data_IF_453639964249
#
_entry.id   IF_453639964249
#
_cell.length_a   1.000
_cell.length_b   1.000
_cell.length_c   1.000
_cell.angle_alpha   90.00
_cell.angle_beta   90.00
_cell.angle_gamma   90.00
#
_symmetry.space_group_name_H-M   'P 1'
#
loop_
_entity.id
_entity.type
_entity.pdbx_description
1 polymer ?
#
# COMPACT_ATOMS: atom_id res chain seq x y z
N UNK A 1 18.23 18.77 0.47
CA UNK A 1 17.62 17.73 -0.86
C UNK A 1 15.86 18.23 -0.89
N UNK A 2 16.02 18.17 -2.25
CA UNK A 2 14.33 18.76 -2.64
C UNK A 2 13.51 17.39 -2.82
N UNK A 3 13.95 16.25 -2.72
CA UNK A 3 13.13 15.33 -2.36
C UNK A 3 13.76 13.94 -1.80
N UNK A 4 13.43 13.38 -1.46
CA UNK A 4 13.68 12.00 -0.60
C UNK A 4 12.49 11.07 -1.00
N UNK A 5 12.92 9.73 -1.21
CA UNK A 5 11.80 8.76 -1.27
C UNK A 5 12.21 7.77 -0.17
N UNK A 6 10.94 6.93 0.27
CA UNK A 6 10.55 6.76 1.49
C UNK A 6 10.22 5.11 1.29
N UNK A 7 10.70 4.02 1.24
CA UNK A 7 10.20 3.07 1.26
C UNK A 7 10.19 2.23 2.79
N UNK A 8 8.54 1.54 3.00
CA UNK A 8 8.57 0.56 4.01
C UNK A 8 8.49 -0.48 3.75
N UNK A 9 9.37 -1.61 4.28
CA UNK A 9 9.50 -2.91 3.80
C UNK A 9 9.15 -3.42 4.94
N UNK A 10 9.04 -5.00 4.35
CA UNK A 10 8.61 -6.28 5.24
C UNK A 10 9.44 -7.06 4.94
N UNK A 11 9.97 -7.80 5.70
CA UNK A 11 10.84 -9.06 5.03
C UNK A 11 9.78 -10.13 5.23
N UNK A 12 9.58 -10.66 4.02
CA UNK A 12 8.64 -11.84 4.54
C UNK A 12 9.63 -13.75 4.08
N UNK A 13 9.43 -14.47 4.90
CA UNK A 13 10.46 -15.61 4.44
C UNK A 13 9.28 -16.52 3.44
N UNK A 14 10.20 -16.96 2.45
CA UNK A 14 8.92 -17.10 1.13
C UNK A 14 9.45 -18.75 1.03
N UNK A 15 10.24 -19.40 2.31
CA UNK A 15 10.51 -21.03 2.10
C UNK A 15 9.68 -22.13 2.19
N UNK A 16 8.12 -21.18 2.27
CA UNK A 16 6.95 -22.68 2.30
C UNK A 16 5.77 -23.08 1.23
N UNK A 17 6.23 -22.06 0.57
CA UNK A 17 5.17 -21.77 -0.87
C UNK A 17 6.24 -21.71 -2.23
N UNK A 18 5.97 -22.67 -3.00
CA UNK A 18 6.32 -22.62 -4.60
C UNK A 18 6.09 -21.60 -5.08
N UNK A 19 6.87 -20.78 -5.79
CA UNK A 19 6.56 -19.37 -6.77
C UNK A 19 6.08 -18.69 -5.49
N UNK A 20 5.99 -18.32 -4.43
CA UNK A 20 6.00 -17.21 -3.51
C UNK A 20 6.88 -16.21 -3.86
N UNK A 21 8.14 -16.18 -4.23
CA UNK A 21 8.84 -15.51 -4.19
C UNK A 21 8.79 -14.28 -5.57
N UNK A 22 8.31 -15.08 -6.84
CA UNK A 22 7.60 -14.73 -8.14
C UNK A 22 6.51 -13.86 -7.69
N UNK A 23 5.46 -14.27 -6.59
CA UNK A 23 4.53 -13.69 -6.59
C UNK A 23 5.15 -12.59 -5.61
N UNK A 24 5.91 -12.53 -4.90
CA UNK A 24 6.46 -10.95 -4.18
C UNK A 24 6.74 -10.10 -4.94
N UNK A 25 7.76 -10.61 -6.11
CA UNK A 25 8.11 -9.57 -7.11
C UNK A 25 7.09 -9.14 -7.96
N UNK A 26 6.74 -9.67 -8.25
CA UNK A 26 4.71 -9.19 -8.63
C UNK A 26 4.50 -7.86 -8.20
N UNK A 27 3.86 -8.36 -6.30
CA UNK A 27 3.19 -7.33 -5.88
C UNK A 27 4.18 -6.02 -6.19
N UNK A 28 5.55 -6.01 -5.70
CA UNK A 28 6.68 -5.53 -5.93
C UNK A 28 6.65 -4.22 -7.00
N UNK A 29 6.47 -5.03 -8.30
CA UNK A 29 6.39 -4.50 -9.38
C UNK A 29 4.76 -3.20 -9.61
N UNK A 30 3.96 -4.17 -8.96
CA UNK A 30 2.64 -3.42 -8.84
C UNK A 30 2.64 -2.02 -8.35
N UNK A 31 3.90 -1.84 -6.95
CA UNK A 31 3.83 -1.01 -5.84
C UNK A 31 4.64 -0.31 -6.61
N UNK A 32 5.51 -0.47 -7.91
CA UNK A 32 6.25 0.26 -8.76
C UNK A 32 5.51 1.14 -9.23
N UNK A 33 4.43 0.74 -10.40
CA UNK A 33 3.62 0.68 -10.91
C UNK A 33 2.52 2.24 -10.43
N UNK A 34 2.34 1.89 -9.43
CA UNK A 34 0.98 2.32 -9.28
C UNK A 34 1.71 3.68 -8.68
N UNK A 35 3.10 3.55 -8.02
CA UNK A 35 3.92 4.76 -7.51
C UNK A 35 3.88 5.65 -8.29
N UNK A 36 4.73 5.20 -9.16
CA UNK A 36 5.23 5.78 -11.02
C UNK A 36 3.53 6.90 -11.39
N UNK A 37 2.63 6.15 -11.60
CA UNK A 37 1.39 6.26 -12.01
C UNK A 37 0.86 7.68 -10.95
N UNK A 38 0.70 7.77 -9.77
CA UNK A 38 0.16 9.04 -8.78
C UNK A 38 1.34 9.75 -8.62
N UNK A 39 2.93 9.42 -8.81
CA UNK A 39 4.00 10.75 -8.69
C UNK A 39 3.14 12.14 -9.17
N UNK A 40 3.41 13.36 -8.94
CA UNK A 40 3.03 14.39 -8.87
C UNK A 40 4.64 15.11 -9.17
N UNK A 41 4.54 15.80 -9.48
CA UNK A 41 6.51 17.20 -9.48
C UNK A 41 5.81 17.85 -8.41
N UNK A 42 6.79 17.67 -7.17
CA UNK A 42 7.12 18.74 -6.35
C UNK A 42 5.75 18.15 -5.41
N UNK A 43 5.28 17.41 -4.98
CA UNK A 43 4.35 16.84 -4.30
C UNK A 43 4.71 15.88 -3.27
N UNK A 44 4.56 16.16 -2.18
CA UNK A 44 4.56 14.65 -1.49
C UNK A 44 3.56 13.41 -1.69
N UNK A 45 3.91 12.08 -1.45
CA UNK A 45 3.11 11.01 -2.10
C UNK A 45 3.36 10.15 -1.05
N UNK A 46 2.48 9.54 -0.17
CA UNK A 46 2.21 8.68 0.63
C UNK A 46 1.14 7.33 -0.11
N UNK A 47 1.69 6.33 -0.40
CA UNK A 47 0.56 5.46 -0.62
C UNK A 47 0.80 3.72 0.24
N UNK A 48 0.14 3.09 0.15
CA UNK A 48 0.02 1.73 0.93
C UNK A 48 -0.01 1.19 -0.30
N UNK A 49 0.73 0.28 -1.22
CA UNK A 49 0.54 0.11 -2.85
C UNK A 49 0.00 -1.89 -2.04
N UNK A 50 0.30 -2.31 -1.02
CA UNK A 50 -0.38 -3.52 -0.73
C UNK A 50 -1.55 -3.17 -0.19
N UNK A 51 -2.33 -2.08 0.27
CA UNK A 51 -3.67 -2.37 0.47
C UNK A 51 -4.55 -2.49 -0.52
N UNK A 52 -3.75 -1.68 -1.03
CA UNK A 52 -4.93 -1.86 -2.96
C UNK A 52 -4.85 -2.85 -3.40
N UNK A 53 -3.32 -3.87 -3.90
CA UNK A 53 -2.81 -4.92 -4.05
C UNK A 53 -4.47 -5.79 -3.74
N UNK A 54 -4.45 -5.74 -1.96
CA UNK A 54 -5.07 -6.59 -1.75
C UNK A 54 -6.74 -6.42 -2.13
N UNK A 55 -7.06 -5.39 -1.96
CA UNK A 55 -8.41 -4.82 -1.91
C UNK A 55 -8.95 -5.32 -3.86
N UNK A 56 -7.83 -5.19 -4.49
CA UNK A 56 -8.03 -5.22 -5.64
C UNK A 56 -8.38 -6.77 -6.60
N UNK A 57 -7.39 -7.34 -6.07
CA UNK A 57 -7.40 -9.29 -5.70
C UNK A 57 -8.50 -9.85 -5.06
N UNK A 58 -9.20 -9.41 -4.20
CA UNK A 58 -10.59 -9.18 -3.75
C UNK A 58 -11.52 -9.02 -4.53
N UNK A 59 -11.49 -8.51 -5.23
CA UNK A 59 -12.28 -8.13 -6.68
C UNK A 59 -12.14 -9.07 -7.54
N UNK A 60 -10.85 -9.53 -7.78
CA UNK A 60 -10.26 -10.90 -8.76
C UNK A 60 -10.77 -12.02 -8.06
N UNK A 61 -10.70 -12.04 -6.85
CA UNK A 61 -11.95 -13.94 -6.95
C UNK A 61 -12.92 -13.96 -7.27
N UNK A 62 -13.60 -13.02 -7.61
CA UNK A 62 -15.35 -13.17 -8.31
C UNK A 62 -15.30 -12.45 -9.51
N UNK A 63 -14.20 -11.94 -10.21
CA UNK A 63 -14.07 -11.53 -11.81
C UNK A 63 -13.68 -12.73 -12.57
N UNK A 64 -14.66 -12.85 -13.51
CA UNK A 64 -14.72 -13.24 -14.25
C UNK A 64 -14.09 -13.12 -16.04
N UNK A 65 -13.46 -13.57 -17.10
CA UNK A 65 -13.65 -13.19 -18.70
C UNK A 65 -12.09 -12.01 -18.73
N UNK A 66 -12.17 -11.07 -19.23
CA UNK A 66 -11.57 -9.68 -19.47
C UNK A 66 -11.11 -9.13 -18.15
N UNK A 67 -12.48 -9.23 -17.64
CA UNK A 67 -12.19 -8.12 -16.43
C UNK A 67 -11.32 -9.09 -15.09
N UNK A 68 -11.28 -10.23 -15.13
CA UNK A 68 -10.28 -10.94 -14.68
C UNK A 68 -8.51 -10.94 -14.57
N UNK A 69 -8.79 -10.99 -16.46
CA UNK A 69 -7.49 -11.45 -17.18
C UNK A 69 -6.84 -9.52 -17.20
N UNK A 70 -7.11 -8.40 -17.21
CA UNK A 70 -7.20 -6.94 -16.65
C UNK A 70 -6.51 -6.76 -14.97
N UNK A 71 -7.34 -7.43 -14.45
CA UNK A 71 -7.10 -7.61 -13.35
C UNK A 71 -5.28 -8.44 -12.78
N UNK A 72 -5.68 -9.24 -13.01
CA UNK A 72 -4.26 -10.75 -13.01
C UNK A 72 -2.84 -9.94 -13.79
N UNK A 73 -3.40 -8.97 -15.09
CA UNK A 73 -2.06 -8.25 -15.61
C UNK A 73 -1.62 -7.17 -14.71
N UNK A 74 -2.12 -6.66 -13.98
CA UNK A 74 -2.31 -5.43 -13.07
C UNK A 74 -1.21 -5.70 -12.28
N UNK A 75 -2.22 -6.57 -11.78
CA UNK A 75 -1.53 -7.14 -10.03
C UNK A 75 -0.30 -7.98 -10.55
N UNK A 76 0.26 -8.43 -11.53
CA UNK A 76 1.52 -9.46 -11.93
C UNK A 76 1.12 -10.76 -11.38
N UNK A 77 -0.41 -11.06 -11.46
CA UNK A 77 -0.63 -12.61 -11.10
C UNK A 77 -0.51 -13.25 -12.02
N UNK A 78 -0.02 -14.86 -11.43
CA UNK A 78 -0.11 -15.84 -12.50
C UNK A 78 -2.03 -16.09 -12.62
N UNK A 79 -1.88 -17.03 -13.92
CA UNK A 79 -3.18 -16.95 -14.41
C UNK A 79 -4.26 -18.06 -13.51
N UNK A 80 -3.41 -19.23 -12.96
CA UNK A 80 -4.62 -19.48 -12.42
C UNK A 80 -5.00 -19.27 -10.79
N UNK A 81 -6.51 -18.90 -10.35
CA UNK A 81 -7.27 -18.35 -9.50
C UNK A 81 -7.14 -19.10 -7.76
N UNK A 82 -6.79 -20.22 -7.94
CA UNK A 82 -6.72 -21.17 -6.54
C UNK A 82 -5.41 -21.35 -6.20
N UNK A 83 -4.58 -20.93 -7.28
CA UNK A 83 -3.20 -20.64 -7.04
C UNK A 83 -2.84 -19.49 -6.04
N UNK A 84 -3.28 -18.14 -7.24
CA UNK A 84 -3.85 -17.08 -6.76
C UNK A 84 -3.80 -16.70 -4.97
N UNK A 85 -5.13 -17.92 -4.71
CA UNK A 85 -5.23 -17.61 -3.63
C UNK A 85 -5.08 -17.78 -2.17
N UNK A 86 -3.98 -18.81 -2.51
CA UNK A 86 -2.79 -19.60 -1.91
C UNK A 86 -1.97 -18.82 -1.63
N UNK A 87 -1.37 -17.98 -2.29
CA UNK A 87 -0.30 -17.14 -2.16
C UNK A 87 -0.85 -15.91 -1.31
N UNK A 88 -1.84 -15.49 -1.68
CA UNK A 88 -2.38 -14.34 -0.91
C UNK A 88 -2.99 -14.35 0.82
N UNK A 89 -3.53 -16.40 0.69
CA UNK A 89 -3.08 -16.20 2.20
C UNK A 89 -2.02 -16.47 2.68
N UNK A 90 -1.47 -17.49 2.26
CA UNK A 90 0.40 -17.06 2.89
C UNK A 90 0.95 -15.78 2.79
N UNK A 91 0.69 -14.64 2.24
CA UNK A 91 1.10 -13.16 2.19
C UNK A 91 0.32 -12.52 3.73
N UNK A 92 -1.03 -12.90 3.93
CA UNK A 92 -1.63 -12.04 5.03
C UNK A 92 -0.89 -12.64 6.30
N UNK A 93 -0.53 -14.13 6.03
CA UNK A 93 -0.34 -14.80 7.20
C UNK A 93 0.92 -14.44 7.52
N UNK A 94 1.52 -13.91 6.60
CA UNK A 94 3.15 -13.70 6.55
C UNK A 94 3.24 -12.14 7.15
N UNK A 95 2.29 -11.34 6.72
CA UNK A 95 2.03 -10.08 7.41
C UNK A 95 1.78 -9.53 8.61
N UNK A 96 0.97 -10.72 9.34
CA UNK A 96 0.57 -10.85 11.14
C UNK A 96 1.75 -10.27 11.62
N UNK A 97 2.21 -9.26 12.08
CA UNK A 97 2.56 -9.05 13.41
C UNK A 97 2.49 -7.64 14.38
N UNK A 98 2.78 -7.74 15.86
CA UNK A 98 2.15 -6.88 16.81
C UNK A 98 2.57 -5.67 16.12
N UNK A 99 2.89 -4.87 15.82
CA UNK A 99 3.24 -4.00 15.19
C UNK A 99 1.98 -3.05 13.47
N UNK A 100 1.92 -4.47 12.91
CA UNK A 100 1.10 -4.22 11.85
C UNK A 100 -0.32 -4.46 12.04
N UNK A 101 -1.29 -3.96 12.24
CA UNK A 101 -2.89 -3.77 12.31
C UNK A 101 -2.91 -4.39 10.51
N UNK A 102 -3.25 -5.16 9.90
CA UNK A 102 -4.15 -5.28 8.68
C UNK A 102 -5.62 -5.56 8.81
N UNK A 103 -6.45 -4.61 8.27
CA UNK A 103 -8.28 -5.10 8.57
C UNK A 103 -8.53 -5.45 7.09
N UNK A 104 -9.14 -5.96 6.71
CA UNK A 104 -9.40 -6.44 5.94
C UNK A 104 -11.23 -6.91 5.71
N UNK A 105 -12.46 -6.19 5.49
CA UNK A 105 -14.02 -6.41 5.53
C UNK A 105 -14.40 -6.66 4.55
N UNK A 106 -15.73 -6.98 4.30
CA UNK A 106 -16.39 -6.52 3.45
C UNK A 106 -17.99 -6.08 3.86
N UNK A 107 -18.45 -5.13 3.00
CA UNK A 107 -19.69 -3.97 3.79
C UNK A 107 -20.24 -4.67 2.33
N UNK A 108 -21.48 -5.29 2.80
CA UNK A 108 -22.65 -5.88 1.47
C UNK A 108 -24.23 -4.97 2.06
N UNK A 109 -24.81 -4.62 0.77
CA UNK A 109 -26.17 -4.52 0.88
C UNK A 109 -26.80 -5.67 1.10
N UNK A 110 -27.66 -5.18 2.33
CA UNK A 110 -28.64 -6.19 2.69
C UNK A 110 -29.41 -7.17 2.10
N UNK A 111 -29.98 -6.33 0.35
CA UNK A 111 -30.69 -7.12 -0.20
C UNK A 111 -29.72 -7.94 -1.39
N UNK A 112 -28.89 -7.58 -1.37
CA UNK A 112 -27.83 -7.91 -2.31
C UNK A 112 -27.84 -9.19 -2.17
N UNK A 113 -28.04 -10.32 -3.23
CA UNK A 113 -27.44 -11.96 -2.92
C UNK A 113 -25.90 -11.62 -3.48
N UNK A 114 -25.35 -11.97 -2.92
CA UNK A 114 -23.81 -12.98 -2.92
C UNK A 114 -23.20 -14.37 -3.20
N UNK A 115 -22.66 -14.45 -4.12
CA UNK A 115 -22.43 -16.45 -4.61
C UNK A 115 -21.56 -16.49 -3.28
N UNK A 116 -22.15 -17.91 -2.55
CA UNK A 116 -21.84 -18.63 -1.67
C UNK A 116 -20.14 -18.67 -1.50
N UNK A 117 -19.72 -19.12 -2.27
CA UNK A 117 -18.04 -19.52 -2.89
C UNK A 117 -17.40 -17.97 -2.72
N UNK A 118 -17.81 -16.88 -3.22
CA UNK A 118 -16.67 -15.64 -3.04
C UNK A 118 -16.69 -15.58 -1.42
N UNK A 119 -17.82 -15.82 -0.82
CA UNK A 119 -17.65 -15.44 0.52
C UNK A 119 -17.30 -16.94 1.37
N UNK A 120 -17.03 -17.39 0.98
CA UNK A 120 -15.86 -18.81 1.45
C UNK A 120 -14.68 -18.37 0.61
N UNK A 121 -14.11 -17.99 0.03
CA UNK A 121 -13.23 -17.84 -0.61
C UNK A 121 -12.66 -16.40 0.18
N UNK A 122 -13.11 -15.60 0.22
CA UNK A 122 -13.25 -13.91 0.90
C UNK A 122 -12.77 -14.38 2.72
N UNK A 123 -13.54 -15.17 3.19
CA UNK A 123 -12.72 -15.34 4.56
C UNK A 123 -11.96 -16.18 4.80
N UNK A 124 -11.80 -17.38 3.95
CA UNK A 124 -10.47 -18.58 4.01
C UNK A 124 -9.45 -18.25 3.68
N UNK A 125 -9.80 -17.23 2.72
CA UNK A 125 -8.11 -17.39 1.84
C UNK A 125 -7.82 -15.01 2.36
N UNK A 126 -8.43 -14.48 2.58
CA UNK A 126 -8.44 -13.06 2.76
C UNK A 126 -8.89 -12.60 4.44
N UNK A 127 -9.09 -13.61 5.32
CA UNK A 127 -9.39 -13.53 6.49
C UNK A 127 -10.48 -12.32 6.61
N UNK A 128 -11.38 -11.93 5.51
CA UNK A 128 -12.41 -10.76 5.06
C UNK A 128 -13.78 -11.63 5.48
N UNK A 129 -14.34 -10.65 6.58
CA UNK A 129 -15.84 -11.64 6.80
C UNK A 129 -16.75 -10.69 6.25
N UNK A 130 -18.05 -10.98 6.46
CA UNK A 130 -19.15 -9.77 5.88
C UNK A 130 -20.23 -9.14 6.91
N UNK A 131 -20.02 -7.94 6.26
CA UNK A 131 -21.14 -7.16 7.23
C UNK A 131 -22.24 -7.11 6.50
N UNK A 132 -23.43 -7.18 6.55
CA UNK A 132 -24.57 -6.80 6.52
C UNK A 132 -25.17 -5.05 6.65
N UNK A 133 -25.29 -4.43 5.86
CA UNK A 133 -25.80 -3.15 6.04
C UNK A 133 -26.90 -2.50 4.93
N UNK A 134 -27.62 -1.49 4.97
CA UNK A 134 -28.26 -0.58 4.31
C UNK A 134 -28.09 0.47 4.15
N UNK A 135 -26.82 0.42 2.63
CA UNK A 135 -26.52 1.21 1.83
C UNK A 135 -28.04 1.98 1.25
N UNK A 136 -28.73 1.03 0.97
CA UNK A 136 -29.59 1.34 -0.22
C UNK A 136 -31.00 2.65 1.09
N UNK A 137 -30.91 2.05 1.89
CA UNK A 137 -32.04 2.84 2.88
C UNK A 137 -30.95 4.32 3.36
N UNK A 138 -30.35 4.37 4.42
CA UNK A 138 -29.24 4.98 5.39
C UNK A 138 -27.84 5.01 4.89
N UNK A 139 -27.64 5.54 3.77
CA UNK A 139 -26.10 5.12 3.09
C UNK A 139 -25.30 6.33 4.11
N UNK A 140 -25.89 7.44 4.58
CA UNK A 140 -24.72 8.02 5.40
C UNK A 140 -24.42 7.69 7.13
N UNK A 141 -25.64 7.03 7.24
CA UNK A 141 -25.52 6.12 8.78
C UNK A 141 -25.13 5.18 8.56
N UNK A 142 -24.65 4.15 7.73
CA UNK A 142 -24.05 2.94 7.41
C UNK A 142 -22.51 3.53 7.25
N UNK A 143 -21.77 4.71 6.55
CA UNK A 143 -20.69 4.93 6.15
C UNK A 143 -20.22 5.47 7.83
N UNK A 144 -20.59 6.43 8.72
CA UNK A 144 -20.16 6.56 9.75
C UNK A 144 -20.08 5.26 10.57
N UNK A 145 -20.84 4.23 10.76
CA UNK A 145 -20.90 3.17 11.32
C UNK A 145 -19.55 2.24 10.70
N UNK A 146 -19.28 2.12 9.39
CA UNK A 146 -18.02 1.60 8.84
C UNK A 146 -16.95 2.23 9.46
N UNK A 147 -16.60 4.25 9.43
CA UNK A 147 -15.68 4.64 9.55
C UNK A 147 -15.54 4.59 11.06
N UNK A 148 -16.10 4.03 12.15
CA UNK A 148 -16.70 4.30 13.63
C UNK A 148 -15.73 2.87 13.68
N UNK A 149 -16.39 1.77 13.10
CA UNK A 149 -15.52 0.70 12.75
C UNK A 149 -14.14 0.15 13.04
N UNK A 150 -14.21 1.09 11.83
CA UNK A 150 -12.09 1.01 11.32
C UNK A 150 -11.84 2.09 12.53
N UNK A 151 -12.07 2.53 12.86
CA UNK A 151 -11.59 3.79 14.07
C UNK A 151 -11.44 2.83 15.05
N UNK A 152 -12.36 2.50 15.82
CA UNK A 152 -11.80 1.10 17.00
C UNK A 152 -10.94 0.15 16.87
N UNK A 153 -10.62 -0.65 15.39
CA UNK A 153 -9.98 -1.39 15.05
C UNK A 153 -8.53 -1.59 14.63
N UNK A 154 -7.90 0.13 14.46
CA UNK A 154 -6.94 0.78 13.87
C UNK A 154 -6.05 1.86 15.17
N UNK A 155 -6.67 1.53 16.43
CA UNK A 155 -6.57 2.23 17.53
C UNK A 155 -6.49 3.69 17.59
N UNK A 156 -7.82 4.51 16.91
CA UNK A 156 -8.39 5.55 16.86
C UNK A 156 -7.13 6.39 15.81
N UNK A 157 -6.57 5.54 14.99
CA UNK A 157 -5.54 6.07 14.05
C UNK A 157 -6.04 6.12 12.50
N UNK A 158 -6.59 5.34 12.13
CA UNK A 158 -7.69 5.77 10.84
C UNK A 158 -9.06 5.99 10.86
N UNK A 159 -9.81 6.97 11.02
CA UNK A 159 -10.71 7.98 11.34
C UNK A 159 -11.75 8.03 11.00
N UNK A 160 -11.38 8.02 9.05
CA UNK A 160 -12.55 9.02 8.16
C UNK A 160 -11.61 7.77 6.69
N UNK A 161 -12.09 6.86 7.14
CA UNK A 161 -11.65 5.70 6.01
C UNK A 161 -12.36 5.67 4.57
N UNK A 162 -13.67 6.05 4.99
CA UNK A 162 -14.67 6.32 3.89
C UNK A 162 -15.20 8.20 3.68
N UNK A 163 -14.73 8.82 3.04
CA UNK A 163 -14.84 10.06 2.47
C UNK A 163 -16.74 10.80 2.28
N UNK A 164 -16.82 12.26 2.14
CA UNK A 164 -17.99 12.29 1.95
C UNK A 164 -19.05 11.85 0.96
N UNK A 165 -18.43 11.34 -0.22
CA UNK A 165 -19.06 10.81 -1.23
C UNK A 165 -18.17 9.64 -1.91
N UNK A 166 -18.09 8.58 -0.79
CA UNK A 166 -17.73 7.28 -0.42
C UNK A 166 -18.83 6.53 -1.28
N UNK A 167 -19.93 6.58 -0.85
CA UNK A 167 -21.24 5.51 -0.88
C UNK A 167 -22.79 6.33 -0.33
N UNK A 168 -23.84 5.82 -1.64
CA UNK A 168 -24.76 5.88 -1.74
C UNK A 168 -25.97 5.47 -1.46
N UNK A 169 -26.73 5.40 -2.00
CA UNK A 169 -28.49 4.76 -2.38
C UNK A 169 -27.95 3.32 -3.13
N UNK A 170 -27.15 4.11 -4.29
CA UNK A 170 -26.66 3.39 -5.32
C UNK A 170 -25.65 1.99 -5.11
N UNK A 171 -24.88 2.09 -3.65
CA UNK A 171 -23.90 1.29 -3.54
C UNK A 171 -24.99 -0.17 -3.07
N UNK A 172 -23.62 -1.03 -3.49
CA UNK A 172 -24.30 -2.74 -2.96
C UNK A 172 -23.45 -3.23 -2.63
N UNK A 173 -21.53 -2.37 -2.26
CA UNK A 173 -20.40 -3.63 -1.78
C UNK A 173 -19.64 -2.32 -1.69
N UNK A 174 -18.66 -2.77 -0.40
CA UNK A 174 -17.68 -1.55 -0.42
C UNK A 174 -16.72 -2.98 0.12
N UNK A 175 -15.09 -3.54 -0.78
CA UNK A 175 -14.31 -4.08 -0.05
C UNK A 175 -13.32 -3.24 0.50
N UNK A 176 -12.96 -3.18 2.10
CA UNK A 176 -12.15 -2.07 2.78
C UNK A 176 -10.94 -3.03 2.51
N UNK A 177 -10.11 -2.24 3.18
CA UNK A 177 -8.65 -2.95 3.78
C UNK A 177 -8.08 -1.25 4.85
N UNK A 178 -7.74 -1.60 5.62
CA UNK A 178 -6.89 -0.78 6.75
C UNK A 178 -5.63 -1.30 7.04
N UNK A 179 -4.82 -0.60 6.87
CA UNK A 179 -3.16 -0.72 7.65
C UNK A 179 -2.83 0.23 7.80
N UNK A 180 -2.63 0.00 9.38
CA UNK A 180 -1.96 0.41 10.39
C UNK A 180 -0.64 0.42 11.43
N UNK A 181 0.36 1.04 11.14
CA UNK A 181 1.60 0.19 11.31
C UNK A 181 1.95 1.18 12.40
N UNK A 182 2.87 0.59 13.58
CA UNK A 182 3.44 1.43 14.39
C UNK A 182 4.42 0.43 15.10
N UNK A 183 5.73 1.15 14.76
CA UNK A 183 6.70 0.71 15.52
C UNK A 183 7.94 1.44 16.00
N UNK A 184 8.48 1.02 17.09
CA UNK A 184 9.93 1.46 17.12
C UNK A 184 11.40 1.27 16.74
N UNK A 185 11.56 2.78 16.38
CA UNK A 185 12.88 2.12 15.49
C UNK A 185 14.02 1.16 16.58
N UNK A 186 15.33 0.21 15.93
CA UNK A 186 16.11 -0.35 16.56
C UNK A 186 17.14 0.60 17.07
N UNK A 187 17.44 1.61 16.56
CA UNK A 187 17.99 3.11 17.25
C UNK A 187 17.22 3.82 17.18
N UNK A 188 16.93 4.09 18.16
CA UNK A 188 16.08 5.15 18.36
C UNK A 188 17.22 7.22 18.28
N UNK A 189 15.83 8.28 17.67
CA UNK A 189 17.11 9.71 17.79
C UNK A 189 16.15 9.51 19.29
N UNK A 190 17.29 10.00 19.71
CA UNK A 190 17.22 10.92 21.33
C UNK A 190 16.54 12.32 21.06
N UNK A 191 15.59 12.88 21.66
CA UNK A 191 14.64 14.07 21.08
C UNK A 191 15.53 15.07 21.34
N UNK A 192 16.25 14.81 23.09
CA UNK A 192 17.55 16.47 23.23
C UNK A 192 17.96 16.62 22.23
N UNK A 193 18.51 15.58 21.09
CA UNK A 193 19.47 16.05 19.65
C UNK A 193 18.38 16.75 18.53
N UNK A 194 16.82 16.46 18.87
CA UNK A 194 16.33 17.15 17.80
C UNK A 194 16.50 18.71 17.84
N UNK A 195 16.94 19.40 16.36
CA UNK A 195 16.82 20.89 16.32
C UNK A 195 16.18 21.09 15.30
N UNK A 196 16.40 22.76 15.31
CA UNK A 196 15.67 23.27 13.84
C UNK A 196 16.75 23.37 13.17
N UNK A 197 16.62 23.02 11.55
CA UNK A 197 17.62 22.71 10.72
C UNK A 197 16.91 23.15 9.10
N UNK A 198 17.56 23.37 8.29
CA UNK A 198 16.99 23.67 6.75
C UNK A 198 16.51 22.19 6.32
N UNK A 199 15.94 22.38 5.38
CA UNK A 199 14.90 21.49 4.59
C UNK A 199 15.06 22.24 3.22
N UNK A 200 15.11 21.77 2.25
CA UNK A 200 15.09 22.54 0.71
C UNK A 200 13.89 22.25 0.51
N UNK A 201 12.83 22.46 -0.07
CA UNK A 201 11.60 22.15 -0.61
C UNK A 201 12.06 22.23 -2.52
N UNK A 202 12.47 23.08 -2.76
CA UNK A 202 13.39 23.57 -4.21
C UNK A 202 14.04 24.26 -4.22
N UNK A 203 15.38 24.03 -5.08
CA UNK A 203 16.82 24.36 -4.75
C UNK A 203 16.31 26.40 -4.27
N UNK A 204 15.14 26.93 -4.69
CA UNK A 204 14.89 28.33 -4.45
C UNK A 204 14.73 27.98 -2.82
N UNK A 205 13.81 27.27 -2.61
CA UNK A 205 12.79 27.28 -1.21
C UNK A 205 13.01 26.61 -0.39
N UNK A 206 13.30 26.54 0.79
CA UNK A 206 13.84 26.63 1.96
C UNK A 206 12.98 26.72 3.21
N UNK A 207 12.80 25.88 3.80
CA UNK A 207 11.99 26.06 5.36
C UNK A 207 12.51 25.72 6.30
N UNK A 208 12.03 25.33 7.50
CA UNK A 208 12.88 24.64 8.77
C UNK A 208 12.28 24.10 9.34
N UNK A 209 12.74 22.65 9.51
CA UNK A 209 12.19 21.70 10.17
C UNK A 209 12.88 21.17 11.43
N UNK A 210 12.42 20.12 12.28
CA UNK A 210 12.55 19.18 13.82
C UNK A 210 13.19 18.18 12.76
N UNK A 211 14.79 18.72 12.97
CA UNK A 211 15.95 17.27 12.17
C UNK A 211 16.17 16.69 13.49
N UNK A 212 15.73 15.27 13.25
CA UNK A 212 15.92 14.24 14.14
C UNK A 212 17.94 14.01 14.06
N UNK A 213 18.78 13.52 15.12
CA UNK A 213 20.10 12.97 14.61
C UNK A 213 20.54 12.49 15.66
N UNK A 214 21.29 10.90 15.03
CA UNK A 214 21.83 10.21 15.83
C UNK A 214 23.20 9.97 14.84
N UNK A 215 24.21 9.33 15.81
CA UNK A 215 24.95 8.32 15.23
C UNK A 215 25.16 7.11 15.35
N UNK A 216 25.00 6.17 14.62
CA UNK A 216 25.08 5.00 14.96
C UNK A 216 26.06 4.19 13.36
N UNK A 217 25.87 2.51 13.60
CA UNK A 217 26.49 1.76 12.61
C UNK A 217 24.78 1.64 11.96
N UNK A 218 24.61 1.41 10.33
CA UNK A 218 23.58 1.10 9.93
C UNK A 218 23.93 0.34 8.53
N UNK A 219 22.87 -0.52 8.10
CA UNK A 219 22.87 -0.85 6.71
C UNK A 219 22.73 0.27 5.63
N UNK A 220 23.69 0.69 5.20
CA UNK A 220 24.06 1.67 3.67
C UNK A 220 24.83 1.41 2.65
N UNK A 221 24.63 2.04 1.80
CA UNK A 221 24.94 1.85 0.01
C UNK A 221 25.08 3.08 -0.38
N UNK A 222 26.31 3.85 -0.71
CA UNK A 222 25.92 4.86 -1.95
C UNK A 222 26.35 4.03 -3.26
N UNK A 223 25.32 4.01 -3.70
CA UNK A 223 25.01 3.63 -4.95
C UNK A 223 24.89 4.17 -6.32
N UNK A 224 25.75 3.84 -7.06
CA UNK A 224 26.91 4.66 -8.38
C UNK A 224 25.62 4.93 -9.51
N UNK A 225 24.83 3.58 -9.69
CA UNK A 225 23.81 3.85 -10.74
C UNK A 225 22.72 4.14 -10.69
N UNK A 226 22.09 4.23 -9.42
CA UNK A 226 20.94 4.96 -9.07
C UNK A 226 21.51 6.42 -8.86
N UNK A 227 22.65 6.53 -8.55
CA UNK A 227 22.86 8.26 -8.03
C UNK A 227 22.18 8.66 -6.71
N UNK A 228 22.31 7.89 -6.11
CA UNK A 228 21.75 7.98 -4.28
C UNK A 228 22.51 7.27 -3.55
N UNK A 229 22.53 7.93 -2.15
CA UNK A 229 22.76 7.54 -1.04
C UNK A 229 21.39 6.38 -0.79
N UNK A 230 21.43 5.22 -0.12
CA UNK A 230 20.84 4.48 0.59
C UNK A 230 20.84 3.64 2.12
N UNK A 231 19.85 4.32 2.76
CA UNK A 231 19.95 3.99 4.23
C UNK A 231 18.46 3.06 4.55
N UNK A 232 18.97 1.81 5.31
CA UNK A 232 18.17 1.11 6.40
C UNK A 232 18.04 1.38 7.73
N UNK A 233 16.73 1.54 7.95
CA UNK A 233 16.15 1.90 9.37
C UNK A 233 15.57 0.63 9.79
N UNK A 234 16.07 -0.18 10.65
CA UNK A 234 15.39 -1.09 11.12
C UNK A 234 14.51 -0.83 12.27
N UNK A 235 13.45 -1.47 12.20
CA UNK A 235 12.40 -1.52 13.50
C UNK A 235 13.07 -2.38 14.23
N UNK A 236 12.44 -2.14 15.64
CA UNK A 236 12.78 -3.22 16.88
C UNK A 236 12.64 -4.49 16.65
N UNK A 237 11.19 -5.11 15.39
CA UNK A 237 11.38 -6.46 15.25
C UNK A 237 12.41 -6.78 14.18
N UNK A 238 13.26 -6.05 13.38
CA UNK A 238 13.80 -6.53 12.18
C UNK A 238 13.14 -6.79 11.48
N UNK A 239 12.10 -7.61 11.16
CA UNK A 239 10.69 -7.80 10.20
C UNK A 239 10.89 -6.95 8.84
N UNK A 240 10.66 -5.33 10.06
CA UNK A 240 10.24 -4.08 9.45
C UNK A 240 11.27 -3.29 9.08
N UNK A 241 11.28 -2.40 8.04
CA UNK A 241 12.11 -1.36 7.71
C UNK A 241 11.78 -0.29 7.45
N UNK A 242 12.14 1.01 7.27
CA UNK A 242 12.55 2.32 6.35
C UNK A 242 13.36 2.37 5.56
N UNK A 243 13.36 2.29 4.71
CA UNK A 243 14.50 2.45 3.78
C UNK A 243 14.53 3.82 2.77
N UNK A 244 15.28 4.96 3.19
CA UNK A 244 15.48 6.32 2.53
C UNK A 244 16.32 5.68 1.51
N UNK A 245 16.16 6.37 0.41
CA UNK A 245 17.32 6.79 -0.45
C UNK A 245 17.07 8.69 -0.64
N UNK A 246 18.20 8.85 -0.55
CA UNK A 246 18.69 10.15 -0.66
C UNK A 246 19.55 10.78 -2.23
N UNK A 247 18.61 11.13 -3.38
CA UNK A 247 19.89 11.25 -4.51
C UNK A 247 21.17 12.34 -4.27
N UNK A 248 21.89 11.96 -4.92
CA UNK A 248 23.21 12.83 -4.88
C UNK A 248 23.29 14.35 -4.79
N UNK A 249 22.25 14.48 -6.34
CA UNK A 249 21.99 16.11 -6.56
C UNK A 249 20.28 15.79 -6.20
N UNK A 250 20.51 17.21 -5.23
CA UNK A 250 19.60 18.07 -4.79
C UNK A 250 18.10 17.67 -5.53
N UNK A 251 18.18 17.85 -7.13
CA UNK A 251 17.07 17.87 -7.96
C UNK A 251 16.85 16.04 -8.39
N UNK A 252 17.81 15.67 -8.56
CA UNK A 252 17.48 14.40 -9.03
C UNK A 252 16.56 13.54 -8.53
N UNK A 253 15.39 13.72 -7.49
CA UNK A 253 14.89 12.61 -6.98
C UNK A 253 13.81 12.01 -8.56
N UNK A 254 13.10 12.54 -9.58
CA UNK A 254 12.75 12.01 -10.42
C UNK A 254 13.65 11.16 -11.57
N UNK A 255 15.04 11.53 -11.93
CA UNK A 255 15.34 10.63 -12.00
C UNK A 255 15.92 9.44 -11.25
N UNK A 256 16.59 9.35 -10.19
CA UNK A 256 16.33 8.40 -8.93
C UNK A 256 15.06 7.13 -9.44
N UNK A 257 14.28 7.94 -9.26
CA UNK A 257 12.30 6.89 -8.90
C UNK A 257 12.91 5.96 -10.52
N UNK A 258 13.24 6.60 -11.91
CA UNK A 258 12.95 6.13 -13.26
C UNK A 258 14.11 4.88 -12.96
N UNK A 259 15.30 5.39 -12.57
CA UNK A 259 16.22 3.96 -12.09
C UNK A 259 15.78 3.14 -11.68
N UNK A 260 15.45 3.18 -10.25
CA UNK A 260 14.48 2.72 -9.11
C UNK A 260 13.27 1.38 -9.90
N UNK A 261 12.90 2.12 -10.74
CA UNK A 261 11.78 0.98 -11.34
C UNK A 261 12.02 0.30 -12.28
N UNK A 262 13.87 0.18 -12.70
CA UNK A 262 14.10 -0.55 -13.79
C UNK A 262 15.43 -1.35 -13.02
N UNK A 263 15.34 -1.00 -11.91
CA UNK A 263 16.41 -2.09 -10.87
C UNK A 263 15.84 -2.78 -9.97
N UNK A 264 16.57 -4.26 -9.74
CA UNK A 264 16.65 -5.20 -8.97
C UNK A 264 16.50 -5.20 -7.36
N UNK A 265 15.30 -4.30 -6.74
CA UNK A 265 15.20 -3.42 -5.04
C UNK A 265 15.96 -4.78 -4.63
N UNK A 266 15.37 -5.62 -4.55
CA UNK A 266 15.79 -6.70 -3.34
C UNK A 266 17.57 -6.77 -3.73
N UNK A 267 18.28 -7.29 -4.89
CA UNK A 267 19.68 -7.01 -4.54
C UNK A 267 20.51 -5.73 -4.37
N UNK A 268 19.50 -4.86 -4.38
CA UNK A 268 20.16 -3.30 -3.96
C UNK A 268 19.83 -3.47 -2.37
N UNK A 269 18.75 -3.97 -2.03
CA UNK A 269 18.60 -4.01 -0.39
C UNK A 269 19.98 -5.16 0.13
N UNK A 270 19.91 -6.18 -0.38
CA UNK A 270 20.91 -7.00 0.08
C UNK A 270 22.55 -6.64 -0.22
N UNK A 271 22.99 -6.03 -1.06
CA UNK A 271 24.22 -5.12 -1.33
C UNK A 271 24.29 -4.20 -0.23
N UNK A 272 23.85 -3.76 0.79
CA UNK A 272 23.88 -2.72 2.17
C UNK A 272 24.92 -3.61 2.84
N UNK A 273 26.01 -2.45 3.22
CA UNK A 273 26.40 -2.69 4.40
C UNK A 273 26.73 -2.28 5.74
N UNK A 274 26.98 -2.36 6.85
CA UNK A 274 27.17 -1.64 7.99
C UNK A 274 28.06 -0.81 7.84
N UNK A 275 27.54 0.46 8.00
CA UNK A 275 28.40 1.89 7.84
C UNK A 275 27.93 2.64 9.57
N UNK A 276 29.44 3.36 9.58
CA UNK A 276 29.08 4.38 10.66
C UNK A 276 28.39 5.65 10.07
N UNK A 277 27.45 5.78 10.04
CA UNK A 277 27.06 7.27 9.76
C UNK A 277 26.28 8.12 10.92
N UNK A 278 26.25 9.49 10.30
CA UNK A 278 25.77 10.87 10.93
C UNK A 278 24.30 10.75 9.97
N UNK A 279 23.36 10.54 10.89
CA UNK A 279 22.00 10.36 10.21
C UNK A 279 21.12 11.89 10.98
N UNK A 280 20.86 12.53 9.86
CA UNK A 280 20.00 13.74 10.08
C UNK A 280 18.81 13.56 9.40
N UNK A 281 17.51 12.94 9.61
CA UNK A 281 15.92 12.39 9.38
C UNK A 281 14.88 13.48 9.39
N UNK A 282 14.54 14.64 9.00
CA UNK A 282 13.17 15.71 9.53
C UNK A 282 11.90 14.19 10.07
N UNK A 283 11.67 14.88 11.29
CA UNK A 283 10.82 14.53 12.21
C UNK A 283 9.52 15.09 11.24
N UNK A 284 8.50 14.37 10.79
CA UNK A 284 7.43 14.74 9.86
C UNK A 284 6.40 13.97 10.52
N UNK A 285 4.78 14.65 9.63
CA UNK A 285 3.61 13.78 9.91
C UNK A 285 2.72 14.07 8.38
N UNK A 286 2.09 13.07 7.56
CA UNK A 286 1.74 13.29 6.00
C UNK A 286 0.52 12.49 6.06
N UNK A 287 -0.73 12.98 5.72
CA UNK A 287 -2.03 12.53 6.05
C UNK A 287 -2.44 13.07 4.12
N UNK A 288 -2.80 11.63 3.46
CA UNK A 288 -3.61 11.75 1.96
C UNK A 288 -4.53 11.11 1.90
N UNK A 289 -5.44 11.46 1.31
CA UNK A 289 -6.97 10.73 0.62
C UNK A 289 -6.45 10.71 -0.85
N UNK A 290 -6.83 10.00 -1.27
CA UNK A 290 -6.49 9.53 -3.16
C UNK A 290 -7.87 8.44 -3.55
N UNK A 291 -7.96 9.49 -4.49
CA UNK A 291 -9.34 8.15 -5.49
C UNK A 291 -8.11 8.01 -6.57
N UNK A 292 -7.74 6.45 -6.53
CA UNK A 292 -6.73 6.14 -7.57
C UNK A 292 -7.43 5.15 -8.97
N UNK A 293 -8.94 5.25 -8.92
CA UNK A 293 -9.58 4.46 -10.14
C UNK A 293 -9.00 5.05 -11.56
N UNK A 294 -8.97 6.05 -11.77
CA UNK A 294 -8.15 6.74 -12.77
C UNK A 294 -6.45 6.07 -13.37
N UNK A 295 -6.01 6.47 -12.32
CA UNK A 295 -5.05 5.43 -11.85
C UNK A 295 -4.82 3.85 -12.32
N UNK A 296 -5.57 3.32 -11.67
CA UNK A 296 -6.12 1.82 -11.84
C UNK A 296 -6.23 1.58 -13.37
N UNK A 297 -7.23 2.40 -13.93
CA UNK A 297 -7.39 2.29 -15.46
C UNK A 297 -6.38 2.56 -16.50
N UNK A 298 -5.32 3.77 -15.91
CA UNK A 298 -4.37 3.96 -16.93
C UNK A 298 -3.42 2.56 -16.47
N UNK A 299 -3.29 1.91 -15.32
CA UNK A 299 -2.41 0.75 -15.19
C UNK A 299 -3.41 -0.98 -16.19
N UNK A 300 -4.63 -0.12 -16.65
CA UNK A 300 -4.81 -1.44 -17.55
C UNK A 300 -6.31 -1.77 -17.51
N UNK A 301 -6.83 -1.44 -15.81
CA UNK A 301 -7.92 -2.34 -14.92
C UNK A 301 -9.08 -1.16 -15.76
N UNK A 302 -9.61 -1.78 -16.61
CA UNK A 302 -10.45 -0.69 -17.27
C UNK A 302 -12.19 -1.19 -17.18
N UNK A 303 -12.37 -2.46 -17.12
CA UNK A 303 -13.70 -3.29 -17.43
C UNK A 303 -14.30 -3.88 -16.22
N UNK A 304 -13.53 -3.69 -15.19
CA UNK A 304 -13.65 -3.80 -13.66
C UNK A 304 -14.96 -2.27 -13.58
N UNK A 305 -14.62 -1.37 -14.18
CA UNK A 305 -14.96 0.15 -13.93
C UNK A 305 -16.32 0.75 -15.22
N UNK A 306 -16.31 -0.29 -15.87
CA UNK A 306 -17.60 -0.42 -16.74
C UNK A 306 -18.43 -0.91 -16.92
N UNK A 307 -19.68 -0.49 -16.72
CA UNK A 307 -21.03 -0.82 -16.14
C UNK A 307 -21.60 -2.20 -17.40
N UNK A 308 -21.14 -1.51 -18.42
CA UNK A 308 -21.69 -2.99 -19.57
C UNK A 308 -20.51 -3.96 -20.15
N UNK A 309 -19.54 -3.55 -19.43
CA UNK A 309 -17.94 -4.57 -19.65
C UNK A 309 -17.49 -5.35 -18.36
N UNK A 310 -18.02 -5.10 -17.20
CA UNK A 310 -17.33 -5.89 -15.90
C UNK A 310 -17.89 -7.24 -15.79
N UNK A 311 -17.65 -8.18 -15.28
CA UNK A 311 -17.85 -9.76 -15.11
C UNK A 311 -17.51 -9.44 -13.66
N UNK A 312 -18.61 -9.55 -13.00
CA UNK A 312 -18.24 -9.70 -11.26
C UNK A 312 -18.93 -10.50 -10.92
N UNK A 313 -19.77 -11.45 -11.92
CA UNK A 313 -20.80 -12.76 -11.58
C UNK A 313 -20.58 -13.53 -10.57
N UNK A 314 -19.35 -13.75 -10.52
CA UNK A 314 -18.44 -14.71 -9.06
C UNK A 314 -18.96 -13.97 -8.06
N UNK A 315 -19.26 -12.49 -7.84
CA UNK A 315 -19.40 -12.15 -6.88
C UNK A 315 -21.30 -12.20 -6.81
N UNK A 316 -21.53 -11.21 -6.98
CA UNK A 316 -23.42 -11.06 -7.77
C UNK A 316 -23.37 -10.60 -8.80
N UNK A 317 -24.79 -10.84 -9.63
CA UNK A 317 -24.84 -10.19 -10.40
C UNK A 317 -25.26 -8.59 -10.55
N UNK A 318 -24.69 -8.16 -11.98
CA UNK A 318 -25.07 -6.37 -12.34
C UNK A 318 -24.21 -5.78 -11.58
N UNK A 319 -22.55 -6.30 -11.33
CA UNK A 319 -21.87 -5.43 -10.56
C UNK A 319 -20.77 -4.55 -11.27
N UNK A 320 -20.31 -3.48 -10.98
CA UNK A 320 -19.23 -2.79 -11.23
C UNK A 320 -18.23 -2.36 -10.34
N UNK A 321 -17.25 -1.24 -10.61
CA UNK A 321 -16.68 -0.69 -9.92
C UNK A 321 -16.61 0.69 -9.88
N UNK A 322 -17.06 1.44 -8.94
CA UNK A 322 -17.24 2.99 -9.28
C UNK A 322 -16.16 3.61 -8.85
N UNK A 323 -15.43 3.47 -7.58
CA UNK A 323 -14.03 4.01 -6.94
C UNK A 323 -13.26 3.26 -6.38
N UNK A 324 -12.53 3.71 -6.88
CA UNK A 324 -11.42 3.19 -5.46
C UNK A 324 -10.51 4.08 -4.84
N UNK A 325 -10.51 4.12 -3.11
CA UNK A 325 -9.94 5.04 -2.85
C UNK A 325 -9.06 4.91 -1.70
N UNK A 326 -7.80 5.68 -1.33
CA UNK A 326 -7.01 5.23 -0.01
C UNK A 326 -6.66 6.35 0.68
#
# INVERSE_FOLDING_TARGET
VVGILLIFTVTVTTNDVDGFEDFIEGSNQFSFDLYQALKKPFENLIVSPITADIVIALAYTGAGGNTQTEIAKALHLPVELEYVLKLYKHLLKALQDPGLCLVIKLFIEKTLTVELEFQDRALNYFQSDAGLVSFVANPASVKKEINQWFEQKTNNTITDLLGEDSVDSSTRMILTNAAYFKAIWESQFDPRLTNDDDFHVTPQNTVKVKMMFQRNGFPFRSHSELKAKILQLLYKNKDFSMIIILPDNIIDLPGVENRLSRSNFTEILQSLIYTNLNVKLPKFTMNKTMKVTETLKQLGIKDLFNQSAANLTGIAENLYATAVCQ
#
